data_IF_165229027529
#
_entry.id   IF_165229027529
#
_cell.length_a   1.000
_cell.length_b   1.000
_cell.length_c   1.000
_cell.angle_alpha   90.00
_cell.angle_beta   90.00
_cell.angle_gamma   90.00
#
_symmetry.space_group_name_H-M   'P 1'
#
loop_
_entity.id
_entity.type
_entity.pdbx_description
1 polymer ?
#
# COMPACT_ATOMS: atom_id res chain seq x y z
N UNK A 1 -11.05 9.73 4.60
CA UNK A 1 -10.16 10.17 5.99
C UNK A 1 -10.87 9.21 7.39
N UNK A 2 -12.09 9.62 7.63
CA UNK A 2 -12.90 8.66 8.78
C UNK A 2 -12.56 7.02 8.23
N UNK A 3 -13.46 6.84 7.42
CA UNK A 3 -13.14 5.24 7.27
C UNK A 3 -11.95 4.47 6.89
N UNK A 4 -10.72 5.07 6.94
CA UNK A 4 -9.34 4.54 7.15
C UNK A 4 -8.79 4.44 8.99
N UNK A 5 -9.42 5.62 9.45
CA UNK A 5 -9.21 5.58 11.22
C UNK A 5 -9.99 4.55 11.71
N UNK A 6 -11.34 4.29 11.45
CA UNK A 6 -12.12 3.79 11.66
C UNK A 6 -11.72 2.06 11.64
N UNK A 7 -11.23 1.83 10.37
CA UNK A 7 -10.74 0.49 9.40
C UNK A 7 -9.79 0.10 10.99
N UNK A 8 -8.73 0.81 10.41
CA UNK A 8 -7.18 1.04 11.44
C UNK A 8 -7.79 0.41 12.62
N UNK A 9 -8.76 1.39 13.79
CA UNK A 9 -8.64 1.05 14.92
C UNK A 9 -9.53 -0.13 14.97
N UNK A 10 -10.58 -0.60 14.60
CA UNK A 10 -11.13 -2.39 13.93
C UNK A 10 -9.54 -3.31 14.50
N UNK A 11 -8.62 -2.85 13.43
CA UNK A 11 -7.66 -3.84 13.14
C UNK A 11 -6.71 -3.61 14.37
N UNK A 12 -6.46 -2.35 15.25
CA UNK A 12 -5.72 -2.59 16.45
C UNK A 12 -6.87 -3.45 17.64
N UNK A 13 -8.34 -3.29 17.98
CA UNK A 13 -8.67 -3.85 18.45
C UNK A 13 -8.42 -5.86 18.73
N UNK A 14 -7.83 -6.38 17.36
CA UNK A 14 -7.74 -7.35 16.90
C UNK A 14 -6.44 -7.81 17.32
N UNK A 15 -5.77 -6.84 16.95
CA UNK A 15 -4.33 -7.31 17.21
C UNK A 15 -3.37 -7.00 15.59
N UNK A 16 -4.48 -7.02 14.64
CA UNK A 16 -3.66 -6.93 13.09
C UNK A 16 -3.08 -6.53 12.94
N UNK A 17 -3.39 -4.41 13.17
CA UNK A 17 -2.45 -3.72 13.03
C UNK A 17 -1.35 -3.17 13.14
N UNK A 18 -0.65 -3.85 11.97
CA UNK A 18 1.12 -3.16 12.06
C UNK A 18 0.78 -1.41 12.37
N UNK A 19 1.11 -0.80 10.71
CA UNK A 19 1.34 0.17 10.42
C UNK A 19 0.26 0.93 9.07
N UNK A 20 0.15 1.91 9.23
CA UNK A 20 -0.28 2.50 7.99
C UNK A 20 0.87 4.29 7.36
N UNK A 21 0.45 4.40 6.07
CA UNK A 21 1.39 5.62 5.72
C UNK A 21 0.26 6.36 3.93
N UNK A 22 -0.15 7.58 4.05
CA UNK A 22 -0.55 8.31 3.19
C UNK A 22 0.65 8.32 2.58
N UNK A 23 0.82 8.54 1.24
CA UNK A 23 2.07 9.13 0.25
C UNK A 23 1.88 10.32 -0.57
N UNK A 24 2.99 11.30 -0.64
CA UNK A 24 2.32 12.51 -1.12
C UNK A 24 2.30 12.14 -2.62
N UNK A 25 1.50 12.85 -3.56
CA UNK A 25 1.58 12.32 -5.11
C UNK A 25 2.47 12.87 -6.27
N UNK A 26 3.22 13.48 -5.32
CA UNK A 26 5.00 14.00 -5.67
C UNK A 26 5.84 12.74 -5.29
N UNK A 27 6.84 12.56 -6.22
CA UNK A 27 7.61 11.89 -5.82
C UNK A 27 9.02 11.60 -7.36
N UNK A 28 9.74 10.47 -6.86
CA UNK A 28 11.24 10.69 -7.94
C UNK A 28 11.61 8.90 -7.45
N UNK A 29 11.95 8.76 -8.82
CA UNK A 29 12.90 7.28 -8.41
C UNK A 29 13.78 7.23 -9.44
N UNK A 30 14.89 7.11 -7.95
CA UNK A 30 16.49 7.56 -7.95
C UNK A 30 17.02 6.09 -7.98
N UNK A 31 17.73 6.09 -9.23
CA UNK A 31 18.88 5.15 -9.93
C UNK A 31 19.89 5.71 -9.94
N UNK A 32 21.42 4.82 -9.01
CA UNK A 32 22.35 5.05 -9.43
C UNK A 32 23.14 4.45 -10.96
N UNK A 33 23.98 5.83 -11.51
CA UNK A 33 23.92 6.01 -12.90
C UNK A 33 25.65 5.75 -12.46
N UNK A 34 26.59 5.21 -12.05
CA UNK A 34 27.75 4.97 -12.12
C UNK A 34 28.47 5.82 -10.98
N UNK A 35 30.35 5.85 -11.13
CA UNK A 35 30.75 6.66 -10.08
C UNK A 35 31.24 7.91 -10.62
N UNK A 36 30.59 8.66 -9.73
CA UNK A 36 31.65 10.20 -10.21
C UNK A 36 30.01 11.20 -10.94
N UNK A 37 28.71 9.92 -11.15
CA UNK A 37 27.97 10.81 -12.10
C UNK A 37 26.86 10.83 -10.74
N UNK A 38 26.08 11.57 -10.92
CA UNK A 38 24.62 12.23 -10.39
C UNK A 38 23.83 10.76 -10.70
N UNK A 39 22.99 10.50 -9.52
CA UNK A 39 21.83 9.35 -9.87
C UNK A 39 20.82 10.02 -11.01
N UNK A 40 20.32 9.44 -11.29
CA UNK A 40 19.03 9.55 -12.32
C UNK A 40 17.62 9.29 -11.61
N UNK A 41 16.75 10.87 -11.50
CA UNK A 41 15.70 10.73 -10.91
C UNK A 41 14.48 10.72 -11.75
N UNK A 42 14.79 10.18 -12.73
CA UNK A 42 13.51 9.80 -13.81
C UNK A 42 13.31 8.89 -13.96
N UNK A 43 12.53 7.24 -13.92
CA UNK A 43 12.73 5.87 -13.48
C UNK A 43 12.17 5.51 -14.81
N UNK A 44 13.14 4.58 -15.05
CA UNK A 44 12.15 3.73 -16.66
C UNK A 44 10.96 2.85 -16.57
N UNK A 45 10.05 3.23 -15.93
CA UNK A 45 8.94 2.48 -15.69
C UNK A 45 7.72 3.96 -16.74
N UNK A 46 6.99 3.32 -17.57
CA UNK A 46 5.84 4.24 -18.56
C UNK A 46 5.27 5.27 -17.48
N UNK A 47 5.13 6.69 -18.09
CA UNK A 47 4.33 7.52 -17.92
C UNK A 47 2.56 7.04 -16.77
N UNK A 48 2.44 5.88 -17.66
CA UNK A 48 1.10 4.98 -16.92
C UNK A 48 0.84 4.86 -15.63
N UNK A 49 2.03 5.14 -14.41
CA UNK A 49 2.07 4.88 -13.21
C UNK A 49 0.88 5.16 -12.24
N UNK A 50 -0.14 4.34 -12.24
CA UNK A 50 -1.28 4.39 -11.18
C UNK A 50 -0.32 4.68 -10.03
N UNK A 51 -0.68 5.87 -9.22
CA UNK A 51 -0.10 6.98 -8.35
C UNK A 51 -0.46 5.78 -6.53
N UNK A 52 0.64 4.97 -6.07
CA UNK A 52 0.24 4.38 -4.94
C UNK A 52 0.21 5.68 -3.96
N UNK A 53 -0.79 5.61 -3.55
CA UNK A 53 -1.50 6.54 -2.67
C UNK A 53 -1.24 6.63 -1.04
N UNK A 54 -0.33 5.61 -0.85
CA UNK A 54 0.27 5.19 0.42
C UNK A 54 -0.42 3.41 0.39
N UNK A 55 -0.15 2.77 2.06
CA UNK A 55 0.25 1.56 2.13
C UNK A 55 -0.12 1.15 3.71
N UNK A 56 -0.65 0.22 3.78
CA UNK A 56 -0.94 -0.72 5.64
C UNK A 56 -0.18 -1.79 5.48
N UNK A 57 0.52 -2.00 6.69
CA UNK A 57 1.40 -3.29 6.64
C UNK A 57 0.28 -4.18 7.83
N UNK A 58 -0.47 -5.59 8.01
CA UNK A 58 -1.80 -5.97 8.50
C UNK A 58 -0.50 -7.32 8.91
N UNK A 59 -0.76 -7.88 10.35
CA UNK A 59 -0.15 -9.09 10.68
C UNK A 59 -1.32 -10.01 10.99
N UNK A 60 -1.35 -10.99 10.18
CA UNK A 60 -2.67 -11.70 9.70
C UNK A 60 -2.22 -12.92 9.60
N UNK A 61 -2.70 -14.39 10.11
CA UNK A 61 -2.58 -15.78 9.90
C UNK A 61 -2.82 -16.24 8.73
N UNK A 62 -3.33 -15.58 8.03
CA UNK A 62 -3.58 -16.53 6.92
C UNK A 62 -3.92 -15.66 5.18
N UNK A 63 -3.48 -15.63 4.14
CA UNK A 63 -3.59 -15.11 2.82
C UNK A 63 -5.61 -14.33 2.88
N UNK A 64 -6.48 -15.16 2.64
CA UNK A 64 -7.74 -15.00 2.99
C UNK A 64 -7.99 -14.06 3.88
N UNK A 65 -7.38 -13.67 4.89
CA UNK A 65 -8.12 -12.86 5.96
C UNK A 65 -7.00 -11.34 5.30
N UNK A 66 -5.74 -11.64 4.86
CA UNK A 66 -5.18 -10.69 4.19
C UNK A 66 -6.14 -9.89 2.84
N UNK A 67 -6.55 -10.74 1.99
CA UNK A 67 -7.57 -10.35 0.75
C UNK A 67 -8.96 -10.28 1.13
N UNK A 68 -9.13 -10.59 2.40
CA UNK A 68 -11.07 -9.89 2.78
C UNK A 68 -10.52 -8.30 3.43
N UNK A 69 -9.65 -8.54 3.88
CA UNK A 69 -9.46 -6.92 4.52
C UNK A 69 -8.87 -6.14 3.21
N UNK A 70 -8.38 -6.28 2.49
CA UNK A 70 -7.45 -5.66 0.67
C UNK A 70 -9.03 -5.09 0.22
N UNK A 71 -10.09 -6.37 0.04
CA UNK A 71 -11.59 -6.00 -0.10
C UNK A 71 -12.44 -5.02 0.75
N UNK A 72 -12.47 -4.91 1.69
CA UNK A 72 -12.95 -3.97 2.37
C UNK A 72 -12.33 -2.27 1.72
N UNK A 73 -10.82 -2.34 2.00
CA UNK A 73 -10.30 -1.04 1.49
C UNK A 73 -10.44 -0.50 -0.08
N UNK A 74 -10.55 -1.78 -0.58
CA UNK A 74 -10.91 -1.52 -2.21
C UNK A 74 -12.55 -0.89 -2.41
N UNK A 75 -13.17 -1.69 -1.25
CA UNK A 75 -14.61 -1.05 -1.59
C UNK A 75 -14.84 0.05 -0.46
N UNK A 76 -13.76 1.51 0.40
CA UNK A 76 -13.98 2.42 0.36
C UNK A 76 -15.16 3.48 0.11
N UNK A 77 -15.55 3.94 0.87
CA UNK A 77 -16.83 4.67 0.48
C UNK A 77 -16.08 5.90 -0.18
N UNK A 78 -16.28 6.06 -1.74
CA UNK A 78 -15.68 7.22 -2.59
C UNK A 78 -17.26 8.54 -2.91
N UNK A 79 -16.96 9.10 -3.74
CA UNK A 79 -17.46 10.00 -4.01
C UNK A 79 -19.35 10.34 -4.06
N UNK A 80 -20.12 10.17 -3.08
CA UNK A 80 -21.64 10.01 -2.86
C UNK A 80 -21.79 9.00 -1.88
N UNK A 81 -20.45 8.11 -1.47
CA UNK A 81 -20.34 7.00 -0.64
C UNK A 81 -20.28 5.25 -1.67
N UNK A 82 -20.35 5.41 -2.68
CA UNK A 82 -20.49 4.45 -3.45
C UNK A 82 -19.24 4.37 -3.54
N UNK A 83 -18.83 2.70 -3.68
CA UNK A 83 -17.71 2.24 -3.40
C UNK A 83 -16.62 2.48 -4.78
N UNK A 84 -15.28 2.70 -4.45
CA UNK A 84 -14.06 2.89 -5.27
C UNK A 84 -13.42 2.33 -6.56
N UNK A 85 -13.70 0.56 -5.93
CA UNK A 85 -13.27 -0.02 -6.75
C UNK A 85 -11.73 0.07 -7.22
N UNK A 86 -11.25 0.49 -6.44
CA UNK A 86 -9.59 0.51 -6.37
C UNK A 86 -8.88 -0.89 -6.36
N UNK A 87 -8.16 -1.10 -7.38
CA UNK A 87 -7.35 -2.02 -7.22
C UNK A 87 -6.12 -2.09 -5.96
N UNK A 88 -6.06 -2.82 -5.17
CA UNK A 88 -5.20 -2.90 -4.01
C UNK A 88 -4.02 -4.27 -4.04
N UNK A 89 -2.80 -3.67 -4.62
CA UNK A 89 -2.10 -4.93 -4.39
C UNK A 89 -1.58 -5.53 -3.26
N UNK A 90 -1.89 -6.64 -2.73
CA UNK A 90 -1.67 -7.56 -1.49
C UNK A 90 -0.61 -8.50 -1.74
N UNK A 91 0.39 -8.15 -1.04
CA UNK A 91 1.62 -8.98 -0.97
C UNK A 91 2.36 -8.94 0.08
N UNK A 92 2.64 -10.38 0.83
CA UNK A 92 3.46 -10.73 2.39
C UNK A 92 4.92 -10.40 1.92
N UNK A 93 5.58 -10.05 2.82
CA UNK A 93 6.63 -9.65 3.48
C UNK A 93 7.57 -10.84 2.64
N UNK A 94 8.85 -10.43 2.03
CA UNK A 94 10.06 -11.60 2.08
C UNK A 94 10.19 -12.14 3.13
N UNK A 95 10.04 -13.67 3.67
CA UNK A 95 10.12 -13.76 4.65
C UNK A 95 11.73 -14.83 4.18
N UNK A 96 12.71 -15.05 5.44
CA UNK A 96 13.71 -15.84 4.94
C UNK A 96 12.89 -17.27 4.47
N UNK A 97 13.55 -18.08 3.80
CA UNK A 97 13.11 -19.44 3.09
C UNK A 97 14.01 -20.04 4.65
N UNK A 98 12.60 -20.82 5.25
CA UNK A 98 13.45 -21.84 6.20
C UNK A 98 14.08 -23.08 5.53
N UNK A 99 15.40 -23.50 5.60
CA UNK A 99 16.30 -24.10 4.45
C UNK A 99 15.70 -25.69 5.13
#
# INVERSE_FOLDING_TARGET
MKFMRDFASRLKETGEFVESQALAPEGAFVRYDGEGHPPVTDGPFSEDKDLIAGWMIVDVDSWDRAAELAGELSAAPGAGGEPIHEWIEVRPFLTESHT
#
